data_IF_827298548455
#
_entry.id   IF_827298548455
#
_cell.length_a   1.000
_cell.length_b   1.000
_cell.length_c   1.000
_cell.angle_alpha   90.00
_cell.angle_beta   90.00
_cell.angle_gamma   90.00
#
_symmetry.space_group_name_H-M   'P 1'
#
loop_
_entity.id
_entity.type
_entity.pdbx_description
1 polymer ?
#
# COMPACT_ATOMS: atom_id res chain seq x y z
N UNK A 1 5.19 14.70 -21.69
CA UNK A 1 4.83 14.42 -20.56
C UNK A 1 5.43 14.51 -18.86
N UNK A 2 4.59 14.91 -17.93
CA UNK A 2 5.53 14.71 -16.35
C UNK A 2 5.30 13.59 -15.53
N UNK A 3 6.48 13.10 -14.81
CA UNK A 3 6.49 12.39 -13.97
C UNK A 3 6.37 12.98 -12.36
N UNK A 4 5.50 12.59 -11.43
CA UNK A 4 5.46 12.73 -9.86
C UNK A 4 5.31 11.89 -9.33
N UNK A 5 6.58 11.75 -8.00
CA UNK A 5 6.42 10.75 -7.37
C UNK A 5 6.45 10.52 -5.91
N UNK A 6 5.63 9.81 -5.51
CA UNK A 6 4.82 10.06 -4.49
C UNK A 6 5.70 9.13 -3.21
N UNK A 7 6.58 9.02 -2.44
CA UNK A 7 7.22 8.07 -1.51
C UNK A 7 6.20 7.78 -0.20
N UNK A 8 6.05 6.13 -0.08
CA UNK A 8 5.29 6.18 1.03
C UNK A 8 6.05 4.94 2.04
N UNK A 9 7.16 5.53 2.81
CA UNK A 9 8.01 4.72 3.86
C UNK A 9 7.64 3.48 4.51
N UNK A 10 8.05 2.40 4.83
CA UNK A 10 7.74 1.65 5.87
C UNK A 10 5.80 1.45 5.84
N UNK A 11 5.62 0.92 4.43
CA UNK A 11 3.57 0.97 4.38
C UNK A 11 3.86 -0.64 5.63
N UNK A 12 2.48 -0.54 6.09
CA UNK A 12 2.10 -1.48 7.26
C UNK A 12 1.82 -2.88 6.54
N UNK A 13 2.41 -3.92 6.84
CA UNK A 13 2.48 -4.69 5.99
C UNK A 13 0.93 -5.86 6.93
N UNK A 14 0.78 -5.52 8.05
CA UNK A 14 0.30 -5.95 9.63
C UNK A 14 -0.72 -4.69 10.14
N UNK A 15 -1.79 -5.21 10.60
CA UNK A 15 -3.21 -3.78 10.96
C UNK A 15 -3.34 -4.44 12.60
N UNK A 16 -3.57 -3.39 12.97
CA UNK A 16 -4.48 -4.17 14.77
C UNK A 16 -5.75 -4.18 14.02
N UNK A 17 -6.20 -5.02 14.62
CA UNK A 17 -7.36 -5.73 14.34
C UNK A 17 -8.73 -5.66 16.22
N UNK A 18 -7.48 -6.12 17.57
CA UNK A 18 -8.28 -6.12 18.79
C UNK A 18 -6.76 -5.14 19.33
N UNK A 19 -7.00 -5.28 20.52
CA UNK A 19 -5.96 -4.99 21.54
C UNK A 19 -4.61 -5.76 21.23
N UNK A 20 -4.80 -7.10 21.06
CA UNK A 20 -4.03 -7.71 21.29
C UNK A 20 -3.68 -8.50 19.99
N UNK A 21 -4.18 -8.41 19.00
CA UNK A 21 -4.35 -9.09 17.48
C UNK A 21 -4.06 -8.65 16.15
N UNK A 22 -2.86 -8.61 15.63
CA UNK A 22 -2.63 -7.93 14.15
C UNK A 22 -2.75 -9.12 12.98
N UNK A 23 -3.26 -8.52 11.73
CA UNK A 23 -3.94 -9.37 10.85
C UNK A 23 -2.96 -8.94 9.40
N UNK A 24 -1.88 -9.85 9.03
CA UNK A 24 -1.61 -9.72 8.58
C UNK A 24 -2.67 -8.80 6.55
N UNK A 25 -2.07 -7.66 6.09
CA UNK A 25 -2.37 -6.77 5.30
C UNK A 25 -2.85 -7.46 3.64
N UNK A 26 -3.79 -7.90 3.44
CA UNK A 26 -4.19 -8.60 1.86
C UNK A 26 -5.59 -8.17 1.68
N UNK A 27 -5.99 -8.09 0.49
CA UNK A 27 -6.86 -7.59 -0.20
C UNK A 27 -8.07 -8.67 -0.48
N UNK A 28 -8.18 -9.98 -0.89
CA UNK A 28 -8.50 -10.97 -0.66
C UNK A 28 -8.83 -11.39 0.91
N UNK A 29 -7.96 -11.51 1.82
CA UNK A 29 -8.40 -11.90 3.32
C UNK A 29 -9.41 -10.51 3.37
N UNK A 30 -9.20 -9.23 3.17
CA UNK A 30 -9.83 -7.62 3.68
C UNK A 30 -11.53 -8.36 2.95
N UNK A 31 -11.77 -8.23 1.90
CA UNK A 31 -13.32 -8.43 1.36
C UNK A 31 -13.52 -10.01 1.05
N UNK A 32 -13.17 -11.17 1.60
CA UNK A 32 -13.37 -12.49 1.73
C UNK A 32 -13.51 -12.69 2.85
N UNK A 33 -12.67 -12.57 3.71
CA UNK A 33 -11.91 -13.14 4.96
C UNK A 33 -12.31 -12.87 6.47
N UNK A 34 -13.01 -11.64 6.34
CA UNK A 34 -13.62 -10.89 7.69
C UNK A 34 -14.73 -9.60 7.64
N UNK A 35 -15.33 -9.54 8.94
CA UNK A 35 -16.53 -9.23 8.85
C UNK A 35 -16.23 -7.69 8.76
N UNK A 36 -17.39 -6.99 8.50
CA UNK A 36 -17.66 -5.80 8.30
C UNK A 36 -17.03 -4.65 9.18
N UNK A 37 -17.15 -5.07 10.40
CA UNK A 37 -16.42 -3.84 11.60
C UNK A 37 -14.74 -3.96 11.16
N UNK A 38 -14.44 -5.44 11.32
CA UNK A 38 -13.04 -5.47 11.10
C UNK A 38 -12.40 -5.09 9.70
N UNK A 39 -13.33 -5.02 9.19
CA UNK A 39 -12.77 -5.05 7.40
C UNK A 39 -12.54 -2.81 7.54
N UNK A 40 -13.72 -2.30 8.30
CA UNK A 40 -13.55 -1.00 8.76
C UNK A 40 -12.46 -0.65 9.28
N UNK A 41 -12.21 -1.16 10.54
CA UNK A 41 -10.73 -0.75 11.18
C UNK A 41 -9.57 -1.44 10.02
N UNK A 42 -9.01 -2.09 9.65
CA UNK A 42 -8.10 -2.00 8.63
C UNK A 42 -8.08 -1.15 7.38
N UNK A 43 -8.98 -0.67 6.95
CA UNK A 43 -9.40 0.08 5.74
C UNK A 43 -9.07 1.52 6.54
N UNK A 44 -9.61 1.88 7.60
CA UNK A 44 -8.90 3.14 8.23
C UNK A 44 -7.32 3.67 8.54
N UNK A 45 -6.92 2.03 8.88
CA UNK A 45 -5.72 2.39 9.13
C UNK A 45 -4.82 2.51 8.14
N UNK A 46 -5.14 1.70 6.94
CA UNK A 46 -4.35 1.95 5.50
C UNK A 46 -4.80 3.63 5.01
N UNK A 47 -5.83 3.76 5.28
CA UNK A 47 -5.88 5.24 4.37
C UNK A 47 -5.40 6.39 5.44
N UNK A 48 -5.38 6.09 6.94
CA UNK A 48 -4.22 7.04 7.56
C UNK A 48 -3.30 7.33 7.39
N UNK A 49 -2.48 5.59 6.79
CA UNK A 49 -1.08 6.09 6.41
C UNK A 49 -1.37 6.69 4.99
N UNK A 50 -2.09 6.28 4.27
CA UNK A 50 -2.01 6.75 3.01
C UNK A 50 -1.84 8.83 3.10
N UNK A 51 -2.85 9.44 4.19
CA UNK A 51 -3.56 10.08 4.15
C UNK A 51 -2.07 11.15 4.77
N UNK A 52 -1.76 10.67 5.56
CA UNK A 52 -0.05 11.08 6.48
C UNK A 52 1.13 11.01 5.52
N UNK A 53 0.78 10.69 4.14
CA UNK A 53 1.93 10.69 2.97
C UNK A 53 1.83 11.09 2.01
N UNK A 54 0.48 11.56 1.84
CA UNK A 54 -0.01 12.37 0.20
C UNK A 54 0.20 13.82 0.53
N UNK A 55 0.95 14.31 -0.11
CA UNK A 55 1.60 16.18 -0.52
C UNK A 55 0.15 16.95 -0.86
N UNK A 56 -0.16 17.73 -0.07
CA UNK A 56 -1.33 18.99 -0.29
C UNK A 56 -0.93 20.15 -1.36
N UNK A 57 -1.57 20.24 -2.49
CA UNK A 57 -1.31 21.14 -2.97
C UNK A 57 -0.80 20.95 -4.68
N UNK A 58 -0.49 19.79 -4.94
CA UNK A 58 0.00 18.83 -6.13
C UNK A 58 -1.10 19.28 -7.01
N UNK A 59 -0.51 20.24 -7.99
CA UNK A 59 -0.73 20.61 -9.06
C UNK A 59 -0.66 19.61 -10.36
N UNK A 60 -1.95 18.39 -10.67
CA UNK A 60 -1.24 17.54 -11.65
C UNK A 60 -2.91 17.59 -12.45
N UNK A 61 -2.01 17.79 -13.97
CA UNK A 61 -3.40 17.43 -15.10
C UNK A 61 -3.91 16.21 -15.50
N UNK A 62 -5.23 15.95 -15.44
CA UNK A 62 -6.17 14.67 -15.82
C UNK A 62 -6.06 14.65 -17.19
N UNK A 63 -6.23 13.79 -17.89
CA UNK A 63 -6.03 12.40 -17.36
C UNK A 63 -4.74 11.83 -16.82
N UNK A 64 -4.80 11.09 -15.61
CA UNK A 64 -3.30 10.22 -14.98
C UNK A 64 -2.90 9.08 -15.52
N UNK A 65 -1.77 8.49 -15.97
CA UNK A 65 -1.62 7.22 -15.58
C UNK A 65 -0.93 6.74 -14.41
N UNK A 66 -0.78 5.78 -13.45
CA UNK A 66 -0.16 5.25 -12.40
C UNK A 66 0.31 4.46 -12.37
N UNK A 67 1.60 3.92 -11.52
CA UNK A 67 2.35 2.95 -11.39
C UNK A 67 2.88 2.65 -10.35
N UNK A 68 2.86 2.14 -9.26
CA UNK A 68 2.97 1.72 -8.15
C UNK A 68 4.47 0.53 -7.85
N UNK A 69 5.49 1.05 -7.59
CA UNK A 69 6.55 0.56 -7.16
C UNK A 69 6.94 -0.19 -5.83
N UNK A 70 6.42 -1.47 -5.65
CA UNK A 70 6.80 -1.96 -4.16
C UNK A 70 7.99 -2.41 -3.55
N UNK A 71 8.56 -2.05 -2.74
CA UNK A 71 9.70 -2.67 -2.41
C UNK A 71 9.63 -3.20 -0.83
N UNK A 72 10.15 -4.60 -1.40
CA UNK A 72 9.46 -5.06 0.00
C UNK A 72 10.52 -6.33 -0.45
N UNK A 73 11.02 -7.03 1.34
CA UNK A 73 11.75 -8.58 0.97
C UNK A 73 10.79 -9.77 0.44
N UNK A 74 11.64 -10.70 -0.60
CA UNK A 74 10.87 -11.43 -1.33
C UNK A 74 10.26 -12.71 0.21
N UNK A 75 10.35 -12.18 0.96
CA UNK A 75 9.40 -13.20 2.02
C UNK A 75 9.53 -12.02 3.21
N UNK A 76 8.80 -12.13 3.89
CA UNK A 76 8.36 -10.98 4.96
C UNK A 76 8.82 -11.80 6.16
N UNK A 77 9.37 -13.27 6.20
CA UNK A 77 9.80 -13.47 7.10
C UNK A 77 8.88 -13.84 8.39
N UNK A 78 8.89 -13.27 9.48
CA UNK A 78 8.44 -13.83 10.70
C UNK A 78 8.00 -12.67 11.29
N UNK A 79 6.62 -11.50 11.05
CA UNK A 79 6.40 -10.69 11.77
C UNK A 79 5.79 -11.29 12.89
N UNK A 80 5.70 -10.94 13.92
CA UNK A 80 5.50 -11.19 15.54
C UNK A 80 5.15 -9.74 16.57
N UNK A 81 3.93 -9.95 17.28
CA UNK A 81 3.86 -8.71 18.25
C UNK A 81 4.79 -8.90 18.95
N UNK A 82 5.57 -8.81 19.77
CA UNK A 82 6.04 -8.79 21.47
C UNK A 82 6.13 -7.40 21.96
N UNK A 83 5.68 -7.38 23.03
CA UNK A 83 5.52 -6.61 24.30
C UNK A 83 4.88 -5.28 23.71
N UNK A 84 4.29 -5.48 22.48
CA UNK A 84 3.02 -4.38 21.76
C UNK A 84 4.13 -3.82 20.94
N UNK A 85 4.76 -4.45 20.06
CA UNK A 85 5.35 -3.97 19.06
C UNK A 85 5.37 -4.70 18.51
N UNK A 86 5.17 -5.03 16.57
CA UNK A 86 5.94 -5.71 15.64
C UNK A 86 7.42 -5.85 15.52
N UNK A 87 7.72 -6.72 15.26
CA UNK A 87 9.13 -7.44 15.14
C UNK A 87 9.36 -8.20 14.36
N UNK A 88 10.19 -7.88 13.52
CA UNK A 88 10.34 -8.49 12.45
C UNK A 88 11.64 -9.89 12.47
N UNK A 89 11.52 -10.70 12.05
CA UNK A 89 12.59 -12.08 11.99
C UNK A 89 12.76 -12.42 10.50
N UNK A 90 14.24 -12.19 10.04
CA UNK A 90 14.44 -12.64 8.41
C UNK A 90 14.07 -14.32 8.48
N UNK A 91 13.73 -14.00 7.13
CA UNK A 91 13.53 -15.78 6.55
C UNK A 91 14.85 -16.57 6.86
N UNK A 92 14.72 -17.93 6.86
CA UNK A 92 15.49 -18.71 7.34
C UNK A 92 16.22 -19.16 6.04
N UNK A 93 17.45 -20.24 6.10
CA UNK A 93 18.29 -20.38 4.63
C UNK A 93 17.21 -20.81 3.16
N UNK A 94 15.89 -21.40 3.54
CA UNK A 94 15.27 -21.36 2.21
C UNK A 94 14.31 -20.71 2.70
N UNK A 95 14.05 -19.34 1.72
CA UNK A 95 12.90 -18.81 2.08
C UNK A 95 11.84 -18.73 0.53
N UNK A 96 10.64 -18.85 0.49
CA UNK A 96 9.75 -18.60 -0.40
C UNK A 96 9.04 -17.76 0.05
N UNK A 97 8.80 -17.05 -1.36
CA UNK A 97 7.46 -15.91 -1.18
C UNK A 97 6.08 -16.07 -0.44
N UNK A 98 6.21 -15.75 0.26
CA UNK A 98 4.86 -16.05 1.49
C UNK A 98 4.00 -14.95 0.88
N UNK A 99 3.93 -13.90 0.14
CA UNK A 99 2.78 -13.26 -0.15
C UNK A 99 2.47 -13.37 -1.28
N UNK A 100 1.27 -12.80 -1.95
CA UNK A 100 1.14 -12.73 -3.46
C UNK A 100 0.90 -11.46 -3.71
N UNK A 101 1.45 -11.00 -4.90
CA UNK A 101 1.34 -9.81 -5.54
C UNK A 101 0.61 -9.09 -5.74
N UNK A 102 -0.30 -9.73 -6.24
CA UNK A 102 -1.63 -8.76 -6.62
C UNK A 102 -2.30 -8.87 -5.51
N UNK A 103 -2.52 -9.50 -4.34
CA UNK A 103 -3.15 -9.51 -2.89
C UNK A 103 -2.43 -8.19 -2.09
N UNK A 104 -1.05 -8.10 -2.77
CA UNK A 104 -0.45 -6.75 -1.46
C UNK A 104 -0.57 -5.79 -2.82
N UNK A 105 -0.59 -5.59 -3.84
CA UNK A 105 -0.53 -4.24 -4.78
C UNK A 105 -2.19 -3.85 -4.87
N UNK A 106 -2.98 -4.74 -5.22
CA UNK A 106 -4.47 -4.06 -4.89
C UNK A 106 -4.95 -3.42 -3.80
N UNK A 107 -4.46 -3.73 -2.73
CA UNK A 107 -4.88 -2.63 -1.43
C UNK A 107 -4.58 -1.59 -1.40
N UNK A 108 -2.94 -1.72 -1.65
CA UNK A 108 -2.65 -0.21 -2.04
C UNK A 108 -2.88 0.39 -3.53
N UNK A 109 -3.12 -0.14 -4.14
CA UNK A 109 -3.88 0.62 -5.45
C UNK A 109 -4.65 1.58 -5.16
N UNK A 110 -5.67 0.31 -4.88
CA UNK A 110 -7.19 0.91 -4.53
C UNK A 110 -6.67 2.52 -2.95
N UNK A 111 -5.74 2.18 -2.23
CA UNK A 111 -6.13 3.20 -1.27
C UNK A 111 -6.10 4.78 -1.49
N UNK A 112 -4.40 4.32 -2.74
CA UNK A 112 -3.87 5.33 -3.24
C UNK A 112 -4.23 5.95 -4.07
N UNK A 113 -5.45 5.41 -4.75
CA UNK A 113 -6.57 6.11 -5.72
C UNK A 113 -7.55 7.03 -5.17
N UNK A 114 -7.67 6.65 -4.01
CA UNK A 114 -9.31 7.14 -2.88
C UNK A 114 -8.37 8.17 -2.41
N UNK A 115 -6.96 8.11 -2.06
CA UNK A 115 -6.32 9.25 -1.21
C UNK A 115 -5.88 10.18 -2.19
N UNK A 116 -5.42 10.19 -3.32
CA UNK A 116 -5.77 11.22 -4.32
C UNK A 116 -6.63 12.02 -4.82
N UNK A 117 -7.84 11.03 -4.51
CA UNK A 117 -9.04 12.05 -4.81
C UNK A 117 -9.67 12.52 -3.12
N UNK A 118 -9.45 11.96 -2.55
CA UNK A 118 -9.58 12.52 -1.14
C UNK A 118 -8.87 13.95 -0.75
N UNK A 119 -7.29 13.86 -1.08
CA UNK A 119 -6.78 15.63 -1.61
C UNK A 119 -6.86 16.49 -2.72
N UNK A 120 -8.00 16.33 -3.58
CA UNK A 120 -8.29 17.15 -4.38
C UNK A 120 -7.34 16.96 -5.45
N UNK A 121 -6.61 16.07 -5.37
CA UNK A 121 -5.72 15.83 -6.57
C UNK A 121 -6.13 15.57 -8.33
N UNK A 122 -7.36 14.69 -7.94
CA UNK A 122 -7.98 13.71 -8.79
C UNK A 122 -9.23 13.84 -8.90
N UNK A 123 -10.22 14.84 -9.25
CA UNK A 123 -11.78 14.86 -8.91
C UNK A 123 -12.29 13.71 -8.61
N UNK A 124 -12.25 12.20 -9.60
CA UNK A 124 -12.46 11.25 -9.08
C UNK A 124 -12.01 10.12 -9.68
N UNK A 125 -11.81 8.46 -9.23
CA UNK A 125 -10.85 7.07 -10.15
C UNK A 125 -11.73 6.53 -10.91
N UNK A 126 -12.49 7.18 -11.54
CA UNK A 126 -13.05 7.02 -12.69
C UNK A 126 -11.94 6.89 -13.75
N UNK A 127 -12.14 6.31 -15.10
CA UNK A 127 -11.79 5.78 -16.26
C UNK A 127 -11.62 7.31 -16.93
N UNK A 128 -12.08 8.49 -17.03
CA UNK A 128 -12.46 9.63 -17.20
C UNK A 128 -10.95 10.37 -16.50
N UNK A 129 -10.83 9.98 -15.73
CA UNK A 129 -9.44 10.63 -14.55
C UNK A 129 -8.30 9.64 -14.64
N UNK A 130 -8.60 8.40 -14.37
CA UNK A 130 -7.41 7.78 -14.33
C UNK A 130 -7.89 6.25 -15.71
N UNK A 131 -6.77 6.72 -16.48
CA UNK A 131 -6.68 5.98 -17.91
C UNK A 131 -5.81 4.14 -17.61
N UNK A 132 -4.95 4.35 -17.29
CA UNK A 132 -3.77 3.35 -16.80
C UNK A 132 -3.58 2.84 -15.53
N UNK A 133 -2.79 1.99 -15.13
CA UNK A 133 -2.50 1.73 -13.45
C UNK A 133 -1.57 0.53 -13.74
N UNK A 134 -0.45 -0.11 -13.02
CA UNK A 134 0.13 -1.06 -13.53
C UNK A 134 0.83 -0.89 -11.60
N UNK A 135 1.70 -2.13 -11.38
CA UNK A 135 2.56 -1.97 -10.65
C UNK A 135 3.64 -2.90 -10.74
N UNK A 136 4.58 -3.37 -9.82
CA UNK A 136 6.18 -3.67 -10.22
C UNK A 136 6.80 -3.76 -8.65
N UNK A 137 7.08 -5.31 -8.63
CA UNK A 137 7.34 -5.36 -7.55
C UNK A 137 9.09 -4.81 -7.56
N UNK A 138 9.89 -4.45 -6.46
CA UNK A 138 11.50 -4.64 -6.34
C UNK A 138 12.07 -5.55 -5.10
N UNK A 139 12.98 -6.07 -5.06
CA UNK A 139 13.38 -6.99 -3.85
C UNK A 139 13.84 -6.11 -3.00
N UNK A 140 13.72 -5.69 -1.39
CA UNK A 140 15.01 -5.34 -1.07
C UNK A 140 15.08 -6.38 0.00
N UNK A 141 16.76 -6.33 1.13
CA UNK A 141 17.44 -7.40 1.48
C UNK A 141 16.71 -6.82 3.01
N UNK A 142 16.31 -6.16 3.40
CA UNK A 142 15.40 -5.82 4.50
C UNK A 142 14.08 -5.11 4.76
N UNK A 143 13.87 -5.99 5.78
CA UNK A 143 12.07 -5.58 6.02
C UNK A 143 12.06 -3.67 6.16
N UNK A 144 12.96 -3.01 7.00
CA UNK A 144 13.14 -1.84 7.59
C UNK A 144 12.93 -1.17 5.87
N UNK A 145 13.21 -1.37 5.07
CA UNK A 145 13.71 -0.41 3.40
C UNK A 145 12.78 -0.77 2.99
N UNK A 146 11.42 -1.63 3.43
CA UNK A 146 10.16 -1.34 2.01
C UNK A 146 9.74 -0.32 2.00
N UNK A 147 9.12 0.14 1.09
CA UNK A 147 8.37 1.20 0.56
C UNK A 147 7.46 1.40 -0.52
N UNK A 148 6.51 2.08 -0.92
CA UNK A 148 6.14 2.28 -1.95
C UNK A 148 6.60 3.43 -2.47
N UNK A 149 6.82 3.48 -3.75
CA UNK A 149 6.64 4.71 -4.85
C UNK A 149 5.62 4.79 -5.65
N UNK A 150 4.67 5.90 -6.03
CA UNK A 150 3.70 6.05 -6.56
C UNK A 150 4.28 6.94 -7.57
N UNK A 151 4.40 6.45 -8.58
CA UNK A 151 4.40 7.60 -9.58
C UNK A 151 2.83 7.56 -10.38
N UNK A 152 2.67 9.14 -10.56
CA UNK A 152 1.73 9.34 -11.39
C UNK A 152 2.29 9.79 -12.89
N UNK A 153 1.47 9.84 -13.87
CA UNK A 153 2.20 10.02 -15.26
C UNK A 153 1.14 10.95 -15.67
N UNK A 154 1.74 12.38 -15.70
CA UNK A 154 0.52 13.03 -16.49
C UNK A 154 0.83 14.47 -17.39
N UNK A 155 -0.27 14.87 -18.68
CA UNK A 155 0.14 15.70 -19.63
C UNK A 155 0.85 17.06 -18.53
N UNK A 156 1.20 17.89 -19.33
CA UNK A 156 1.07 19.15 -18.94
C UNK A 156 -0.10 20.14 -19.09
#
# INVERSE_FOLDING_TARGET
MQKTELVFPKFPTHVKVSKTKFMKLGYNKLYAGVNHFVREKIVKQVHEYVDAHIPKGLDISTPIGTHLHIYAPINFGSVRMVKGKLTWKPPHDRYKPNWDLDNLAFIWLKSLNDGLVKANILPDDTVEFLTSTSYTIHFVDDFEDRKLIYEIIHEQ
#
